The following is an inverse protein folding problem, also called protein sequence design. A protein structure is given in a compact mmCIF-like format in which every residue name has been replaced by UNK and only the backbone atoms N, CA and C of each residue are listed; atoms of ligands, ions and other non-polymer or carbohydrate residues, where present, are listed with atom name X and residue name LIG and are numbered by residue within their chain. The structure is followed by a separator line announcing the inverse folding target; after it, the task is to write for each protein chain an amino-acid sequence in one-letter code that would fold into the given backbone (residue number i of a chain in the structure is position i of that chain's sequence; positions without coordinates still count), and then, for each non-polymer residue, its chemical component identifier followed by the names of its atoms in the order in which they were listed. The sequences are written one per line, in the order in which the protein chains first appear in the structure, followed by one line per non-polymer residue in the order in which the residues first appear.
data_IF_953894863100
#
_entry.id   IF_953894863100
#
_cell.length_a   1.000
_cell.length_b   1.000
_cell.length_c   1.000
_cell.angle_alpha   90.00
_cell.angle_beta   90.00
_cell.angle_gamma   90.00
#
_symmetry.space_group_name_H-M   'P 1'
#
loop_
_entity.id
_entity.type
_entity.pdbx_description
1 polymer ?
#
# COMPACT_ATOMS: atom_id res chain seq x y z
N UNK A 1 -6.95 2.07 -3.83
CA UNK A 1 -6.42 2.78 -4.77
C UNK A 1 -6.48 2.55 -6.17
N UNK A 2 -6.02 2.03 -7.25
CA UNK A 2 -6.42 1.81 -8.70
C UNK A 2 -7.91 1.36 -8.31
N UNK A 3 -8.09 0.51 -8.05
CA UNK A 3 -9.75 0.01 -8.13
C UNK A 3 -10.69 1.20 -7.93
N UNK A 4 -10.38 1.83 -6.53
CA UNK A 4 -11.36 2.81 -6.23
C UNK A 4 -11.20 4.24 -6.80
N UNK A 5 -10.14 4.72 -7.52
CA UNK A 5 -10.07 5.98 -8.17
C UNK A 5 -10.68 5.62 -9.66
N UNK A 6 -10.79 4.55 -9.95
CA UNK A 6 -11.61 3.78 -11.34
C UNK A 6 -13.28 3.96 -11.45
N UNK A 7 -13.37 3.76 -9.44
CA UNK A 7 -15.01 3.87 -9.65
C UNK A 7 -15.40 1.76 -9.61
N UNK A 8 -14.36 1.48 -10.06
CA UNK A 8 -14.46 -0.24 -10.28
C UNK A 8 -14.76 -0.60 -9.28
N UNK A 9 -16.57 -1.05 -9.03
CA UNK A 9 -16.85 -1.93 -7.62
C UNK A 9 -16.33 -3.00 -7.67
N UNK A 10 -15.94 -3.22 -6.06
CA UNK A 10 -15.11 -5.13 -6.15
C UNK A 10 -15.79 -5.24 -4.76
N UNK A 11 -15.33 -7.01 -4.79
CA UNK A 11 -15.50 -7.72 -3.55
C UNK A 11 -14.28 -7.98 -2.91
N UNK A 12 -14.28 -7.80 -1.33
CA UNK A 12 -12.62 -8.10 -0.66
C UNK A 12 -13.18 -9.69 0.00
N UNK A 13 -12.06 -9.96 0.12
CA UNK A 13 -11.94 -11.30 1.00
C UNK A 13 -10.57 -10.93 1.69
N UNK A 14 -10.57 -10.77 2.81
CA UNK A 14 -9.70 -10.66 3.87
C UNK A 14 -8.57 -11.89 3.94
N UNK A 15 -7.55 -12.24 3.52
CA UNK A 15 -6.62 -13.49 4.10
C UNK A 15 -6.20 -13.35 5.27
N UNK A 16 -6.35 -14.66 5.79
CA UNK A 16 -6.10 -14.70 7.38
C UNK A 16 -4.30 -14.59 7.19
N UNK A 17 -3.68 -14.13 7.20
CA UNK A 17 -2.08 -14.48 6.97
C UNK A 17 -1.11 -15.34 7.69
N UNK A 18 -1.93 -15.90 8.77
CA UNK A 18 -1.41 -17.12 9.07
C UNK A 18 -1.59 -18.52 8.57
N UNK A 19 -2.87 -18.53 8.28
CA UNK A 19 -3.21 -19.69 7.41
C UNK A 19 -3.89 -20.11 6.17
N UNK A 20 -3.55 -19.01 5.77
CA UNK A 20 -4.03 -18.64 4.07
C UNK A 20 -5.00 -19.19 3.41
N UNK A 21 -6.28 -19.80 4.53
CA UNK A 21 -7.03 -20.80 3.80
C UNK A 21 -7.95 -20.07 2.46
N UNK A 22 -8.09 -18.93 2.46
CA UNK A 22 -8.99 -18.26 1.68
C UNK A 22 -8.26 -18.22 0.06
N UNK A 23 -6.74 -18.54 0.17
CA UNK A 23 -6.20 -18.60 -1.27
C UNK A 23 -5.51 -19.93 -1.27
N UNK A 24 -6.24 -21.23 -0.94
CA UNK A 24 -5.78 -22.46 -1.09
C UNK A 24 -5.96 -22.91 -2.41
N UNK A 25 -7.01 -22.24 -2.97
CA UNK A 25 -7.28 -22.99 -4.30
C UNK A 25 -6.53 -22.16 -5.56
N UNK A 26 -5.21 -21.19 -4.84
CA UNK A 26 -4.43 -20.42 -6.20
C UNK A 26 -3.36 -21.29 -5.97
N UNK A 27 -2.64 -21.37 -6.70
CA UNK A 27 -1.02 -21.92 -6.73
C UNK A 27 -0.10 -20.57 -6.42
N UNK A 28 -0.04 -19.32 -6.66
CA UNK A 28 0.42 -17.96 -6.10
C UNK A 28 -0.30 -18.05 -4.93
N UNK A 29 0.85 -17.78 -3.91
CA UNK A 29 0.80 -18.16 -2.56
C UNK A 29 0.64 -16.14 -1.63
N UNK A 30 0.78 -15.62 -2.54
CA UNK A 30 1.07 -14.25 -1.75
C UNK A 30 -0.07 -13.35 -2.43
N UNK A 31 -0.30 -12.41 -1.76
CA UNK A 31 -1.52 -10.89 -1.88
C UNK A 31 -0.66 -10.06 -2.96
N UNK A 32 -1.62 -9.06 -3.64
CA UNK A 32 -2.94 -9.12 -3.39
C UNK A 32 -3.25 -10.33 -4.85
N UNK A 33 -4.13 -10.91 -4.84
CA UNK A 33 -4.66 -12.04 -5.99
C UNK A 33 -6.15 -11.41 -6.74
N UNK A 34 -6.13 -10.89 -7.69
CA UNK A 34 -7.73 -10.58 -8.19
C UNK A 34 -8.61 -11.15 -9.09
N UNK A 35 -9.53 -11.32 -9.15
CA UNK A 35 -10.01 -12.48 -10.06
C UNK A 35 -11.47 -11.72 -10.46
N UNK A 36 -11.18 -11.58 -12.12
CA UNK A 36 -11.88 -11.07 -13.24
C UNK A 36 -12.90 -11.99 -13.87
N UNK A 37 -14.17 -11.70 -14.19
CA UNK A 37 -14.75 -13.28 -14.65
C UNK A 37 -14.52 -14.72 -14.96
N UNK A 38 -13.51 -14.54 -13.89
CA UNK A 38 -13.15 -16.32 -13.67
C UNK A 38 -11.28 -16.22 -13.93
N UNK A 39 -11.11 -15.48 -14.26
CA UNK A 39 -9.61 -15.15 -14.94
C UNK A 39 -8.95 -14.81 -13.46
N UNK A 40 -7.60 -15.24 -13.34
CA UNK A 40 -7.28 -14.75 -11.51
C UNK A 40 -5.86 -13.86 -12.07
N UNK A 41 -5.93 -12.83 -11.85
CA UNK A 41 -4.71 -12.05 -11.48
C UNK A 41 -3.96 -11.95 -10.69
N UNK A 42 -2.58 -11.79 -10.65
CA UNK A 42 -1.47 -12.26 -9.88
C UNK A 42 -0.67 -10.70 -9.90
N UNK A 43 0.23 -11.04 -8.85
CA UNK A 43 1.23 -9.54 -8.49
C UNK A 43 0.29 -8.25 -8.76
N UNK A 44 1.01 -7.47 -8.04
CA UNK A 44 0.09 -6.09 -7.95
C UNK A 44 0.48 -5.41 -9.29
N UNK A 45 1.71 -5.27 -9.61
CA UNK A 45 1.85 -4.25 -10.64
C UNK A 45 1.36 -5.14 -12.05
N UNK A 46 1.35 -6.06 -12.23
CA UNK A 46 1.14 -6.83 -12.98
C UNK A 46 -0.69 -6.58 -13.32
N UNK A 47 -1.34 -6.86 -12.06
CA UNK A 47 -2.66 -6.78 -12.12
C UNK A 47 -3.40 -5.37 -12.18
N UNK A 48 -2.30 -4.49 -11.88
CA UNK A 48 -2.70 -3.06 -12.49
C UNK A 48 -2.16 -2.63 -13.90
N UNK A 49 -1.32 -3.23 -14.39
CA UNK A 49 -1.18 -3.23 -15.67
C UNK A 49 -2.13 -3.74 -16.52
N UNK A 50 -2.91 -4.64 -16.35
CA UNK A 50 -3.59 -5.38 -17.33
C UNK A 50 -4.83 -4.71 -16.74
N UNK A 51 -5.22 -4.20 -15.80
CA UNK A 51 -6.41 -3.35 -15.75
C UNK A 51 -6.27 -1.94 -16.29
N UNK A 52 -5.62 -1.71 -16.42
CA UNK A 52 -5.13 -0.10 -17.20
C UNK A 52 -5.00 -0.42 -18.84
N UNK A 53 -4.97 -1.44 -18.89
CA UNK A 53 -5.31 -1.83 -20.64
C UNK A 53 -6.63 -2.43 -21.46
N UNK A 54 -7.06 -2.83 -19.81
CA UNK A 54 -8.88 -3.12 -19.71
C UNK A 54 -9.20 -1.91 -20.42
N UNK A 55 -9.18 -1.16 -19.26
CA UNK A 55 -9.68 0.26 -19.28
C UNK A 55 -9.47 1.34 -20.21
N UNK A 56 -8.37 1.12 -20.94
CA UNK A 56 -7.58 2.38 -21.61
C UNK A 56 -6.39 1.60 -22.75
N UNK A 57 -6.83 0.65 -23.43
CA UNK A 57 -6.33 0.49 -24.08
C UNK A 57 -5.32 0.81 -25.47
N UNK A 58 -6.09 2.14 -25.65
CA UNK A 58 -5.09 3.41 -27.03
C UNK A 58 -4.20 4.16 -25.88
N UNK A 59 -3.91 3.63 -24.64
CA UNK A 59 -3.08 4.41 -23.42
C UNK A 59 -1.78 4.13 -23.41
N UNK A 60 -1.67 2.98 -24.20
CA UNK A 60 -0.15 2.32 -24.67
C UNK A 60 1.51 3.08 -24.71
N UNK A 61 0.98 4.79 -24.39
CA UNK A 61 1.95 6.04 -24.53
C UNK A 61 2.66 5.23 -22.94
N UNK A 62 3.88 4.46 -23.59
CA UNK A 62 4.87 4.66 -22.52
C UNK A 62 5.36 5.68 -21.77
N UNK A 63 4.60 6.37 -20.87
CA UNK A 63 5.51 6.91 -20.02
C UNK A 63 6.41 7.07 -19.25
N UNK A 64 7.72 7.18 -19.43
CA UNK A 64 9.14 6.79 -19.08
C UNK A 64 9.15 7.36 -17.57
N UNK A 65 8.31 8.24 -17.48
CA UNK A 65 8.73 8.57 -15.89
C UNK A 65 8.01 8.08 -15.24
N UNK A 66 6.69 7.72 -15.22
CA UNK A 66 5.68 6.98 -14.57
C UNK A 66 6.49 5.79 -14.57
N UNK A 67 6.86 4.67 -15.01
CA UNK A 67 7.40 3.89 -15.30
C UNK A 67 8.62 3.72 -14.21
N UNK A 68 9.35 4.85 -14.44
CA UNK A 68 10.12 4.87 -13.68
C UNK A 68 10.09 5.11 -11.78
N UNK A 69 8.92 6.23 -11.69
CA UNK A 69 8.39 6.28 -10.49
C UNK A 69 7.57 5.20 -9.92
N UNK A 70 6.69 3.96 -10.68
CA UNK A 70 6.16 2.83 -10.10
C UNK A 70 7.37 2.16 -9.50
N UNK A 71 8.52 1.63 -10.62
CA UNK A 71 9.93 1.08 -10.32
C UNK A 71 10.29 1.49 -8.83
N UNK A 72 10.45 2.50 -8.69
CA UNK A 72 11.27 3.72 -7.71
C UNK A 72 9.98 2.79 -5.99
N UNK A 73 8.71 3.52 -6.43
CA UNK A 73 7.81 2.90 -5.42
C UNK A 73 7.98 1.53 -4.63
N UNK A 74 7.93 0.29 -5.82
CA UNK A 74 8.32 -0.68 -5.82
C UNK A 74 9.46 -1.46 -5.16
N UNK A 75 10.73 -0.80 -5.09
CA UNK A 75 12.08 -0.97 -5.02
C UNK A 75 12.60 0.01 -3.78
N UNK A 76 12.11 0.87 -3.46
CA UNK A 76 12.35 1.91 -2.60
C UNK A 76 11.51 2.54 -1.66
N UNK A 77 10.44 3.03 -2.08
CA UNK A 77 9.45 3.55 -0.53
C UNK A 77 8.70 2.32 0.09
N UNK A 78 8.45 1.04 -0.42
CA UNK A 78 7.88 0.03 0.08
C UNK A 78 8.61 -0.62 1.08
N UNK A 79 9.98 -0.35 1.26
CA UNK A 79 11.15 -1.05 1.85
C UNK A 79 11.27 -0.29 2.79
N UNK A 80 11.29 1.36 2.75
CA UNK A 80 11.22 1.96 3.92
C UNK A 80 9.91 2.17 5.02
N UNK A 81 8.83 1.41 4.80
CA UNK A 81 8.07 1.41 5.88
C UNK A 81 7.91 0.52 6.84
N UNK A 82 8.18 -0.49 6.63
CA UNK A 82 8.70 -1.63 7.19
C UNK A 82 9.38 -1.49 8.31
N UNK A 83 10.52 -0.67 8.73
CA UNK A 83 11.32 -0.12 9.09
C UNK A 83 10.51 0.63 9.92
N UNK A 84 10.23 1.68 9.80
CA UNK A 84 9.54 3.18 10.13
C UNK A 84 7.81 2.95 11.57
N UNK A 85 7.55 1.55 10.57
CA UNK A 85 6.15 1.21 11.64
C UNK A 85 6.56 0.49 12.25
N UNK A 86 7.43 -0.36 12.73
CA UNK A 86 8.11 -0.96 13.71
C UNK A 86 9.51 -0.58 14.46
N UNK A 87 9.72 0.53 13.90
CA UNK A 87 11.10 1.37 15.03
C UNK A 87 11.06 1.14 16.05
N UNK A 88 10.42 1.64 16.94
CA UNK A 88 10.34 1.45 18.55
C UNK A 88 9.17 0.42 18.94
N UNK A 89 9.19 -0.08 20.22
CA UNK A 89 7.93 -1.10 20.49
C UNK A 89 6.45 -0.51 20.48
N UNK A 90 6.37 0.92 21.12
CA UNK A 90 5.25 1.53 20.30
C UNK A 90 4.78 1.70 19.78
N UNK A 91 5.05 2.06 18.60
CA UNK A 91 4.92 2.21 17.40
C UNK A 91 4.85 0.78 16.68
N UNK A 92 5.52 -0.34 16.65
CA UNK A 92 5.30 -1.68 16.24
C UNK A 92 3.96 -2.47 17.60
N UNK A 93 3.57 -1.95 18.57
CA UNK A 93 2.20 -2.47 18.95
C UNK A 93 0.77 -1.47 18.31
N UNK A 94 0.89 -0.53 18.20
CA UNK A 94 0.20 0.30 17.03
C UNK A 94 -0.23 -0.13 15.79
N UNK A 95 0.83 -0.25 14.88
CA UNK A 95 0.92 -0.97 14.20
C UNK A 95 0.10 -2.44 13.86
N UNK A 96 0.21 -3.06 15.05
CA UNK A 96 -0.01 -4.73 15.25
C UNK A 96 -1.44 -4.58 15.78
N UNK A 97 -2.17 -3.66 16.34
CA UNK A 97 -3.40 -3.42 17.26
C UNK A 97 -4.46 -2.78 15.64
N UNK A 98 -3.66 -2.06 14.92
CA UNK A 98 -4.24 -1.49 13.53
C UNK A 98 -4.51 -2.70 12.53
N UNK A 99 -3.58 -3.76 12.77
CA UNK A 99 -3.25 -5.03 11.86
C UNK A 99 -4.42 -6.14 12.35
N UNK A 100 -4.53 -6.32 13.68
CA UNK A 100 -5.30 -7.39 14.47
C UNK A 100 -6.59 -6.74 14.25
N UNK A 101 -6.87 -5.58 14.19
CA UNK A 101 -8.46 -4.98 14.62
C UNK A 101 -8.91 -4.90 12.96
N UNK A 102 -8.69 -4.60 11.84
CA UNK A 102 -8.48 -4.92 10.52
C UNK A 102 -8.29 -6.28 9.26
N UNK A 103 -7.91 -6.91 10.33
CA UNK A 103 -7.48 -8.21 9.56
C UNK A 103 -8.06 -9.40 9.72
N UNK A 104 -8.03 -10.85 9.14
CA UNK A 104 -8.98 -11.45 9.46
C UNK A 104 -7.98 -12.41 10.34
N UNK A 105 -8.23 -12.29 11.37
CA UNK A 105 -8.20 -12.95 12.28
C UNK A 105 -8.69 -13.46 14.03
N UNK A 106 -9.10 -14.72 14.14
CA UNK A 106 -10.01 -14.85 15.15
C UNK A 106 -9.83 -14.50 16.64
N UNK A 107 -10.36 -13.97 17.27
CA UNK A 107 -10.30 -13.50 18.87
C UNK A 107 -8.81 -13.70 19.98
N UNK A 108 -8.73 -15.17 19.37
CA UNK A 108 -7.19 -15.46 20.18
C UNK A 108 -6.06 -15.63 19.60
N UNK A 109 -5.95 -15.55 18.19
CA UNK A 109 -5.34 -15.27 17.25
C UNK A 109 -4.39 -13.46 17.21
N UNK A 110 -5.30 -12.72 17.51
CA UNK A 110 -5.83 -11.23 17.84
C UNK A 110 -4.69 -10.90 18.93
N UNK A 111 -5.04 -11.94 20.10
CA UNK A 111 -3.88 -11.10 21.00
C UNK A 111 -2.77 -11.92 20.93
N UNK A 112 -2.34 -13.31 20.39
CA UNK A 112 -1.39 -13.13 20.00
C UNK A 112 -0.45 -12.24 19.33
N UNK A 113 -1.25 -12.59 17.98
CA UNK A 113 -0.67 -11.66 17.04
C UNK A 113 -0.04 -9.89 17.55
N UNK A 114 -0.54 -9.67 18.35
CA UNK A 114 -0.47 -8.04 18.63
C UNK A 114 0.68 -8.04 19.61
N UNK A 115 0.78 -9.32 20.50
CA UNK A 115 2.08 -8.93 21.10
C UNK A 115 2.99 -9.37 20.63
N UNK A 116 3.16 -11.00 20.54
CA UNK A 116 4.18 -12.02 19.41
C UNK A 116 4.59 -11.53 18.21
N UNK A 117 3.74 -11.04 17.36
CA UNK A 117 3.82 -10.19 16.64
C UNK A 117 4.80 -8.76 16.02
N UNK A 118 4.24 -7.88 17.28
CA UNK A 118 5.04 -6.79 17.68
C UNK A 118 6.31 -7.18 18.36
N UNK A 119 6.73 -7.84 18.66
CA UNK A 119 8.08 -8.34 19.41
C UNK A 119 8.64 -9.29 17.78
N UNK A 120 8.07 -10.22 17.64
CA UNK A 120 8.91 -10.32 16.08
C UNK A 120 9.45 -9.63 15.01
N UNK A 121 8.55 -8.44 15.01
CA UNK A 121 8.15 -7.40 13.97
C UNK A 121 9.68 -6.45 14.08
N UNK A 122 9.19 -6.13 15.36
CA UNK A 122 10.41 -5.18 16.34
C UNK A 122 12.16 -5.82 15.10
N UNK A 123 12.48 -7.19 15.22
CA UNK A 123 13.33 -7.30 15.22
C UNK A 123 13.68 -7.74 13.69
N UNK A 124 12.37 -8.22 12.58
CA UNK A 124 12.51 -8.17 11.11
C UNK A 124 12.84 -6.54 10.77
N UNK A 125 12.36 -5.45 11.57
CA UNK A 125 12.28 -4.19 11.03
C UNK A 125 13.96 -3.88 11.13
N UNK A 126 14.64 -4.15 12.43
CA UNK A 126 16.22 -4.72 12.49
C UNK A 126 16.55 -4.92 11.09
N UNK A 127 16.79 -5.95 10.88
CA UNK A 127 17.01 -6.71 9.70
C UNK A 127 16.87 -6.45 8.51
N UNK A 128 15.93 -5.96 8.25
CA UNK A 128 15.44 -4.86 7.09
C UNK A 128 15.80 -3.72 6.72
N UNK A 129 16.10 -2.40 8.31
CA UNK A 129 17.41 -1.85 8.21
C UNK A 129 18.31 -2.18 7.96
N UNK A 130 19.01 -3.18 8.24
CA UNK A 130 20.36 -3.35 7.93
C UNK A 130 20.41 -4.08 6.07
N UNK A 131 19.50 -4.73 5.43
CA UNK A 131 19.46 -5.56 4.34
C UNK A 131 19.02 -4.03 3.59
N UNK A 132 18.90 -2.45 3.69
CA UNK A 132 18.60 -1.52 2.46
C UNK A 132 18.92 -1.17 3.04
N UNK A 133 20.39 -0.73 3.98
CA UNK A 133 21.10 0.18 4.08
C UNK A 133 20.43 1.80 5.06
N UNK A 134 19.32 1.14 5.53
CA UNK A 134 18.92 2.36 6.83
C UNK A 134 19.95 2.60 7.72
N UNK A 135 20.14 4.15 7.73
CA UNK A 135 20.97 4.52 8.93
C UNK A 135 19.68 4.98 10.18
N UNK A 136 18.74 5.75 9.49
CA UNK A 136 17.72 6.29 10.62
C UNK A 136 16.62 6.31 9.72
N UNK A 137 15.62 5.43 10.41
CA UNK A 137 14.31 5.21 9.87
C UNK A 137 13.60 6.08 9.49
N UNK A 138 13.49 7.46 10.55
CA UNK A 138 12.21 8.69 10.19
C UNK A 138 13.23 9.52 9.22
N UNK A 139 14.21 9.48 9.53
CA UNK A 139 14.73 10.25 8.34
C UNK A 139 14.78 9.73 7.03
N UNK A 140 15.15 8.12 6.92
CA UNK A 140 15.13 7.82 5.30
C UNK A 140 13.15 7.87 4.79
N UNK A 141 12.52 8.14 6.05
CA UNK A 141 10.97 7.74 5.35
C UNK A 141 10.69 9.62 4.93
N UNK A 142 11.83 10.69 5.83
CA UNK A 142 11.26 12.32 5.51
C UNK A 142 11.82 12.07 4.03
N UNK A 143 13.05 11.18 3.43
CA UNK A 143 13.72 11.47 2.48
C UNK A 143 13.20 11.29 1.44
N UNK A 144 12.09 10.09 1.30
CA UNK A 144 11.61 8.97 0.36
C UNK A 144 10.60 9.75 0.41
N UNK A 145 10.00 10.88 0.84
CA UNK A 145 8.67 11.76 0.90
C UNK A 145 8.98 13.18 0.30
N UNK A 146 10.35 13.45 0.47
CA UNK A 146 10.47 14.69 -0.19
C UNK A 146 11.00 14.65 -1.62
N UNK A 147 12.30 13.25 -1.76
CA UNK A 147 12.03 12.80 -3.05
C UNK A 147 10.85 12.47 -3.80
N UNK A 148 9.78 12.22 -3.45
CA UNK A 148 8.66 12.24 -3.87
C UNK A 148 7.70 13.35 -4.45
N UNK A 149 7.68 14.33 -3.38
CA UNK A 149 7.55 15.46 -3.72
C UNK A 149 8.04 16.65 -4.56
N UNK A 150 9.54 16.16 -4.60
CA UNK A 150 10.26 16.95 -5.80
C UNK A 150 10.21 16.56 -6.89
N UNK A 151 9.72 15.23 -6.91
CA UNK A 151 9.74 14.62 -8.64
C UNK A 151 8.37 15.40 -9.36
N UNK A 152 7.57 15.92 -8.06
CA UNK A 152 5.90 16.47 -8.67
C UNK A 152 6.42 17.58 -9.45
N UNK A 153 7.62 18.57 -9.34
CA UNK A 153 7.89 19.23 -10.01
C UNK A 153 7.08 20.41 -9.65
N UNK A 154 6.05 21.23 -8.76
CA UNK A 154 5.14 21.93 -9.14
C UNK A 154 3.87 21.97 -9.63
N UNK A 155 4.13 20.34 -9.80
CA UNK A 155 2.44 19.47 -10.44
C UNK A 155 1.54 19.27 -9.60
N UNK A 156 0.09 19.29 -9.54
CA UNK A 156 -0.48 18.44 -8.66
C UNK A 156 -0.65 17.19 -8.41
N UNK A 157 -0.03 16.54 -9.21
CA UNK A 157 0.02 14.95 -9.57
C UNK A 157 1.06 14.50 -10.45
N UNK A 158 2.52 13.08 -10.37
CA UNK A 158 3.08 12.98 -11.56
C UNK A 158 2.61 12.90 -12.86
N UNK A 159 1.24 12.39 -12.86
CA UNK A 159 0.13 12.81 -14.11
C UNK A 159 0.06 13.86 -14.41
N UNK A 160 0.06 14.85 -13.67
CA UNK A 160 -0.10 16.31 -14.08
C UNK A 160 -1.37 16.99 -13.31
N UNK A 161 -3.06 16.85 -13.97
CA UNK A 161 -4.09 17.39 -13.47
C UNK A 161 -4.68 16.61 -13.03
N UNK A 162 -4.24 15.01 -12.94
CA UNK A 162 -5.14 14.00 -13.05
C UNK A 162 -4.20 12.99 -12.43
N UNK A 163 -4.15 11.93 -11.34
CA UNK A 163 -3.07 11.13 -10.90
C UNK A 163 -2.92 10.28 -12.08
N UNK A 164 -1.91 9.51 -12.43
CA UNK A 164 -1.25 8.77 -12.75
C UNK A 164 -0.97 7.18 -12.13
N UNK A 165 -0.77 6.28 -13.05
CA UNK A 165 -0.39 4.55 -11.69
C UNK A 165 0.44 5.07 -11.10
N UNK A 166 2.15 5.90 -11.43
CA UNK A 166 3.12 5.77 -10.08
C UNK A 166 2.39 6.84 -9.13
N UNK A 167 1.34 7.63 -9.10
CA UNK A 167 0.93 8.36 -7.98
C UNK A 167 -0.05 7.01 -7.52
N UNK A 168 -0.78 6.60 -8.16
CA UNK A 168 -1.76 5.41 -7.49
C UNK A 168 -1.13 4.40 -6.29
N UNK A 169 -0.02 4.04 -7.18
CA UNK A 169 1.36 3.26 -6.50
C UNK A 169 2.22 4.06 -5.18
N UNK A 170 2.29 4.96 -5.55
CA UNK A 170 2.92 5.66 -4.22
C UNK A 170 2.16 5.95 -2.97
N UNK A 171 0.53 6.29 -3.80
CA UNK A 171 -0.53 6.60 -2.53
C UNK A 171 -1.09 5.46 -1.94
N UNK A 172 -1.00 4.15 -2.65
CA UNK A 172 -1.53 2.73 -2.41
C UNK A 172 -0.83 2.31 -1.13
N UNK A 173 0.74 2.61 -1.38
CA UNK A 173 2.07 2.55 -0.51
C UNK A 173 1.89 3.10 0.77
N UNK A 174 1.87 4.68 0.89
CA UNK A 174 1.85 5.31 1.64
C UNK A 174 0.38 5.08 2.75
N UNK A 175 -0.98 5.13 2.04
CA UNK A 175 -1.95 4.46 3.09
C UNK A 175 -2.24 3.95 3.93
N UNK A 176 -1.67 2.80 3.89
CA UNK A 176 -1.81 1.66 5.81
C UNK A 176 -1.25 2.83 6.87
N UNK A 177 -0.08 3.61 5.93
CA UNK A 177 0.29 4.28 7.32
C UNK A 177 -0.01 5.70 7.96
N UNK A 178 -0.96 6.57 7.13
CA UNK A 178 -1.11 7.81 7.27
C UNK A 178 -1.55 7.89 8.12
N UNK A 179 -2.35 7.25 8.92
CA UNK A 179 -2.86 7.45 10.51
C UNK A 179 -2.02 6.66 12.05
N UNK A 180 -1.32 6.47 11.58
CA UNK A 180 0.09 5.60 12.26
C UNK A 180 1.15 6.79 12.84
N UNK A 181 1.81 6.72 13.86
CA UNK A 181 2.41 7.97 14.19
C UNK A 181 3.87 8.42 12.91
N UNK A 182 3.93 6.95 12.49
CA UNK A 182 5.41 6.67 11.51
C UNK A 182 4.41 8.00 10.55
N UNK A 183 3.36 7.71 9.70
CA UNK A 183 2.91 8.67 8.82
C UNK A 183 2.14 9.71 9.51
N UNK A 184 2.09 10.67 10.74
CA UNK A 184 1.51 12.02 10.74
C UNK A 184 2.86 12.50 10.83
N UNK A 185 3.88 11.75 11.48
CA UNK A 185 5.13 12.34 11.72
C UNK A 185 5.97 12.83 10.07
N UNK A 186 5.44 11.86 9.02
CA UNK A 186 5.74 12.10 8.02
C UNK A 186 5.19 13.26 6.83
N UNK A 187 3.71 13.60 7.53
CA UNK A 187 2.97 14.52 6.96
C UNK A 187 3.42 16.02 7.89
N UNK A 188 4.00 15.67 9.23
CA UNK A 188 4.05 16.86 9.92
C UNK A 188 5.72 17.63 9.20
N UNK A 189 6.43 16.82 9.13
CA UNK A 189 7.56 17.29 8.69
C UNK A 189 8.15 17.40 7.58
N UNK A 190 7.28 17.05 6.57
CA UNK A 190 7.46 16.94 4.81
C UNK A 190 6.36 17.87 3.91
N UNK A 191 6.80 17.68 3.08
CA UNK A 191 6.01 18.62 2.42
C UNK A 191 4.33 17.55 1.39
N UNK A 192 4.75 16.11 1.81
CA UNK A 192 4.13 15.56 1.15
C UNK A 192 2.44 15.46 1.24
N UNK A 193 1.58 16.75 2.38
CA UNK A 193 0.70 16.32 2.79
C UNK A 193 -0.42 17.14 1.84
N UNK A 194 0.37 17.70 1.30
CA UNK A 194 -0.58 18.47 0.22
C UNK A 194 -1.28 17.73 -1.19
N UNK A 195 0.25 16.85 -1.55
CA UNK A 195 -0.26 16.05 -2.25
C UNK A 195 -1.23 14.76 -1.78
N UNK A 196 -0.67 14.21 -0.97
CA UNK A 196 -1.84 13.35 -0.32
C UNK A 196 -2.99 14.05 0.15
N UNK A 197 -3.71 15.06 0.33
CA UNK A 197 -4.94 15.39 0.64
C UNK A 197 -5.09 15.37 -1.10
N UNK A 198 -4.82 15.87 -2.02
CA UNK A 198 -4.92 15.54 -3.49
C UNK A 198 -5.65 14.39 -3.81
N UNK A 199 -4.65 13.30 -3.70
CA UNK A 199 -4.81 12.00 -3.62
C UNK A 199 -5.97 11.37 -3.04
N UNK A 200 -6.43 12.17 -1.74
CA UNK A 200 -7.69 11.59 -0.98
C UNK A 200 -8.38 11.55 -1.83
N UNK A 201 -8.89 13.35 -2.26
CA UNK A 201 -9.89 13.64 -2.72
C UNK A 201 -10.07 13.20 -4.29
N UNK A 202 -8.80 12.70 -5.09
CA UNK A 202 -9.54 12.53 -6.43
C UNK A 202 -9.35 10.91 -5.74
N UNK A 203 -9.18 9.79 -5.18
CA UNK A 203 -9.25 8.44 -5.12
C UNK A 203 -10.22 8.42 -4.75
N UNK A 204 -11.30 9.20 -3.64
CA UNK A 204 -12.36 8.78 -3.17
C UNK A 204 -12.86 7.90 -2.16
N UNK A 205 -13.91 7.73 -1.49
CA UNK A 205 -14.46 6.55 -0.71
C UNK A 205 -14.23 4.81 -1.71
N UNK A 206 -13.91 3.77 -0.97
CA UNK A 206 -13.53 2.61 -1.27
C UNK A 206 -14.74 2.41 -2.21
N UNK A 207 -14.53 2.25 -3.06
CA UNK A 207 -15.49 1.11 -4.11
C UNK A 207 -16.11 -0.20 -3.55
N UNK A 208 -15.56 -0.85 -1.95
CA UNK A 208 -16.03 -2.04 -1.99
C UNK A 208 -17.53 -2.32 -1.33
N UNK A 209 -17.87 -3.37 -2.09
CA UNK A 209 -19.45 -3.80 -2.35
C UNK A 209 -19.51 -4.48 -0.96
N UNK A 210 -20.64 -3.99 0.00
CA UNK A 210 -20.96 -4.66 1.35
C UNK A 210 -21.29 -6.52 1.36
N UNK A 211 -20.99 -6.67 2.10
CA UNK A 211 -21.05 -7.87 2.44
C UNK A 211 -22.38 -7.93 2.87
N UNK A 212 -23.33 -9.31 1.90
CA UNK A 212 -24.73 -9.25 1.66
C UNK A 212 -24.72 -8.42 0.47
N UNK A 213 -24.91 -7.90 -0.61
CA UNK A 213 -25.03 -7.52 -1.41
C UNK A 213 -24.58 -8.38 -2.91
N UNK A 214 -24.47 -9.75 -2.67
CA UNK A 214 -23.35 -10.74 -3.46
C UNK A 214 -25.15 -11.01 -4.21
N UNK A 215 -25.46 -10.36 -5.32
CA UNK A 215 -26.17 -10.87 -6.43
C UNK A 215 -25.33 -12.15 -6.94
N UNK A 216 -25.88 -13.34 -6.93
CA UNK A 216 -25.51 -14.37 -7.83
C UNK A 216 -25.71 -14.19 -9.28
#
# INVERSE_FOLDING_TARGET
AFLDYHDIPYKVVEVNPLSKKEIKWSEYKKVPILTVDGEHLVDSTDIINILQHRISPDDEVTNEEETKWRKWVDEHLVHVLSPNIYRTTSEALESFDYIAKHGNFSYTERFAVKYAGAAAMYFVAKKLKKKYNITDERASLYDAANTWTEALNGRNFLGGSKPNLADLAAFGVLRPIRYLQSGKDMVEHTQIGEWYQRMEDAVGEPSRIPEGQYQE
#
